data_IF_082441545664
#
_entry.id   IF_082441545664
#
_cell.length_a   1.000
_cell.length_b   1.000
_cell.length_c   1.000
_cell.angle_alpha   90.00
_cell.angle_beta   90.00
_cell.angle_gamma   90.00
#
_symmetry.space_group_name_H-M   'P 1'
#
loop_
_entity.id
_entity.type
_entity.pdbx_description
1 polymer ?
#
# COMPACT_ATOMS: atom_id res chain seq x y z
N UNK A 1 0.01 10.24 2.61
CA UNK A 1 -0.57 8.96 3.39
C UNK A 1 -0.51 8.06 2.42
N UNK A 2 -1.53 8.28 1.73
CA UNK A 2 -1.94 7.05 0.29
C UNK A 2 -0.58 6.63 -0.23
N UNK A 3 0.08 6.90 -0.69
CA UNK A 3 0.89 6.46 -1.11
C UNK A 3 2.11 5.80 -0.01
N UNK A 4 2.41 6.41 1.29
CA UNK A 4 2.94 5.78 2.11
C UNK A 4 2.83 4.28 2.49
N UNK A 5 1.10 4.35 2.66
CA UNK A 5 0.25 2.98 2.84
C UNK A 5 0.17 1.92 1.33
N UNK A 6 0.23 2.68 0.10
CA UNK A 6 0.76 1.56 -0.83
C UNK A 6 1.81 1.17 -0.57
N UNK A 7 2.86 1.61 -0.68
CA UNK A 7 4.72 1.40 -0.61
C UNK A 7 5.00 0.24 0.41
N UNK A 8 4.36 0.43 1.67
CA UNK A 8 4.78 0.14 3.36
C UNK A 8 3.96 -0.81 2.71
N UNK A 9 3.07 -0.93 2.46
CA UNK A 9 1.74 -2.02 2.61
C UNK A 9 1.42 -2.51 4.18
N UNK A 10 1.62 -1.42 4.69
CA UNK A 10 1.23 -0.96 6.24
C UNK A 10 -0.18 -1.74 6.44
N UNK A 11 -0.58 -1.87 7.67
CA UNK A 11 -1.87 -2.28 8.12
C UNK A 11 -2.96 -0.69 8.51
N UNK A 12 -3.51 -0.54 9.03
CA UNK A 12 -3.93 1.07 9.34
C UNK A 12 -3.50 1.45 10.94
N UNK A 13 -3.53 0.34 11.59
CA UNK A 13 -2.53 0.39 12.79
C UNK A 13 -0.96 0.91 13.04
N UNK A 14 -0.58 0.57 11.92
CA UNK A 14 1.11 0.22 11.64
C UNK A 14 1.31 2.23 10.82
N UNK A 15 0.42 2.14 9.77
CA UNK A 15 0.24 3.43 9.09
C UNK A 15 0.25 4.35 10.04
N UNK A 16 -0.94 4.71 11.20
CA UNK A 16 -0.90 5.73 12.09
C UNK A 16 0.54 5.88 13.19
N UNK A 17 0.69 4.69 13.56
CA UNK A 17 1.78 4.29 14.39
C UNK A 17 3.37 5.14 13.85
N UNK A 18 3.36 5.09 12.63
CA UNK A 18 4.35 5.66 12.04
C UNK A 18 4.90 7.02 12.54
N UNK A 19 6.48 6.90 13.07
CA UNK A 19 6.63 8.63 13.49
C UNK A 19 7.93 8.97 12.72
N UNK A 20 8.14 10.32 12.44
CA UNK A 20 9.31 11.18 11.80
C UNK A 20 10.58 10.06 11.92
N UNK A 21 10.90 9.76 13.46
CA UNK A 21 12.02 8.97 13.69
C UNK A 21 12.20 7.97 12.85
N UNK A 22 11.37 7.34 12.49
CA UNK A 22 11.10 6.04 11.87
C UNK A 22 11.82 6.10 10.42
N UNK A 23 11.65 7.43 9.40
CA UNK A 23 12.00 7.49 8.14
C UNK A 23 13.25 7.94 8.28
N UNK A 24 13.60 7.25 7.16
CA UNK A 24 15.13 7.61 6.79
C UNK A 24 14.52 8.17 5.43
N UNK A 25 15.72 9.58 4.73
CA UNK A 25 15.40 10.16 3.51
C UNK A 25 17.13 10.16 2.99
N UNK A 26 17.33 9.27 1.88
CA UNK A 26 18.35 9.14 1.34
C UNK A 26 18.28 10.52 0.31
N UNK A 27 20.06 10.54 -0.11
CA UNK A 27 20.41 11.45 -0.93
C UNK A 27 19.41 11.54 -2.26
N UNK A 28 19.47 10.50 -2.77
CA UNK A 28 19.13 10.05 -3.69
C UNK A 28 17.78 10.82 -4.04
N UNK A 29 17.21 10.69 -2.94
CA UNK A 29 15.64 11.73 -3.36
C UNK A 29 14.56 10.37 -2.85
N UNK A 30 14.84 8.70 -2.42
CA UNK A 30 14.53 7.60 -2.14
C UNK A 30 14.08 7.55 -0.62
N UNK A 31 13.47 6.28 0.42
CA UNK A 31 13.79 6.56 1.67
C UNK A 31 13.86 5.33 1.58
N UNK A 32 13.30 5.24 2.87
CA UNK A 32 12.88 4.37 3.86
C UNK A 32 12.22 4.24 5.07
N UNK A 33 11.42 3.27 5.38
CA UNK A 33 10.43 3.72 6.60
C UNK A 33 10.10 2.42 7.76
N UNK A 34 10.40 2.04 8.88
CA UNK A 34 10.58 1.24 10.08
C UNK A 34 8.93 1.25 10.36
N UNK A 35 8.54 0.01 9.59
CA UNK A 35 6.87 -0.07 10.35
C UNK A 35 7.20 -1.33 11.55
N UNK A 36 7.07 -0.88 12.29
CA UNK A 36 6.86 -1.42 13.62
C UNK A 36 5.50 -2.36 13.74
N UNK A 37 5.96 -3.36 14.29
CA UNK A 37 4.72 -4.20 14.57
C UNK A 37 4.19 -3.80 15.62
N UNK A 38 2.48 -4.02 15.90
CA UNK A 38 2.15 -4.12 17.31
C UNK A 38 2.28 -5.41 18.45
N UNK A 39 1.43 -5.10 19.62
CA UNK A 39 1.68 -5.80 20.34
C UNK A 39 2.02 -7.44 20.41
N UNK A 40 1.82 -7.95 19.33
CA UNK A 40 2.02 -9.31 18.94
C UNK A 40 3.51 -9.72 18.35
N UNK A 41 4.32 -8.58 18.20
CA UNK A 41 5.73 -8.62 17.93
C UNK A 41 6.86 -8.97 18.69
N UNK A 42 6.70 -10.26 19.59
CA UNK A 42 7.72 -10.44 20.40
C UNK A 42 9.20 -10.03 20.48
N UNK A 43 9.49 -10.23 19.47
CA UNK A 43 11.23 -9.68 19.15
C UNK A 43 11.04 -8.21 18.62
N UNK A 44 10.24 -7.06 18.81
CA UNK A 44 9.78 -6.01 18.06
C UNK A 44 10.83 -5.14 17.08
N UNK A 45 10.96 -6.05 16.24
CA UNK A 45 11.99 -6.06 15.17
C UNK A 45 11.64 -5.44 14.21
N UNK A 46 9.90 -5.48 13.87
CA UNK A 46 9.49 -4.36 12.83
C UNK A 46 9.83 -4.83 11.54
N UNK A 47 9.52 -4.33 10.45
CA UNK A 47 9.80 -4.12 9.07
C UNK A 47 10.18 -2.89 8.08
N UNK A 48 11.74 -2.86 7.73
CA UNK A 48 11.68 -2.03 6.63
C UNK A 48 11.36 -1.78 5.29
N UNK A 49 10.44 -0.91 5.30
CA UNK A 49 9.63 -0.92 3.42
C UNK A 49 10.19 0.48 2.69
N UNK A 50 10.41 0.15 1.50
CA UNK A 50 11.28 1.06 0.45
C UNK A 50 10.04 2.25 0.87
N UNK A 51 10.48 3.53 0.80
CA UNK A 51 9.90 4.72 -0.26
C UNK A 51 10.56 5.52 -1.48
N UNK A 52 9.37 5.04 -2.23
CA UNK A 52 9.74 6.37 -3.18
C UNK A 52 10.34 7.23 -3.51
N UNK A 53 10.95 8.18 -4.08
CA UNK A 53 11.24 9.57 -4.39
C UNK A 53 10.16 10.17 -4.71
N UNK A 54 9.27 9.52 -5.25
CA UNK A 54 7.62 10.36 -5.00
C UNK A 54 6.73 10.39 -4.19
N UNK A 55 6.71 9.50 -3.18
CA UNK A 55 6.67 8.93 -1.94
C UNK A 55 7.03 10.27 -0.58
N UNK A 56 8.29 10.07 -1.10
CA UNK A 56 9.66 10.96 -0.02
C UNK A 56 8.98 12.26 -0.32
N UNK A 57 8.87 12.84 -1.85
CA UNK A 57 8.26 14.37 -2.05
C UNK A 57 7.29 14.87 -1.60
N UNK A 58 6.21 13.92 -1.38
CA UNK A 58 4.76 14.26 -1.07
C UNK A 58 4.79 13.92 0.84
N UNK A 59 5.58 13.26 1.04
CA UNK A 59 6.10 12.98 2.63
C UNK A 59 6.38 14.46 3.37
N UNK A 60 7.45 14.82 2.57
CA UNK A 60 8.52 16.20 3.01
C UNK A 60 7.31 17.51 2.48
N UNK A 61 6.47 17.88 1.93
CA UNK A 61 5.63 19.01 1.44
C UNK A 61 4.51 19.00 2.62
N UNK A 62 4.12 17.43 2.92
CA UNK A 62 3.14 16.89 4.30
C UNK A 62 3.81 17.67 5.38
N UNK A 63 4.96 17.01 5.42
CA UNK A 63 5.69 17.48 6.94
C UNK A 63 5.86 18.72 7.29
N UNK A 64 6.51 19.57 6.22
CA UNK A 64 6.68 21.19 6.12
C UNK A 64 5.09 21.33 6.29
N UNK A 65 4.13 21.31 5.32
CA UNK A 65 3.24 22.06 5.68
C UNK A 65 2.77 21.86 7.36
N UNK A 66 2.43 20.54 7.71
CA UNK A 66 1.82 20.42 9.10
C UNK A 66 2.83 20.71 10.37
N UNK A 67 4.30 21.05 10.15
CA UNK A 67 4.95 21.93 10.65
C UNK A 67 5.42 20.33 12.06
N UNK A 68 5.63 18.89 11.10
CA UNK A 68 5.74 18.08 12.12
C UNK A 68 7.36 17.74 12.06
N UNK A 69 7.99 18.00 13.29
CA UNK A 69 9.25 18.12 13.35
C UNK A 69 10.02 16.78 14.48
N UNK A 70 8.79 16.11 14.96
CA UNK A 70 9.01 15.02 15.33
C UNK A 70 7.88 13.85 15.63
N UNK A 71 7.54 13.01 16.02
CA UNK A 71 6.57 12.58 16.54
C UNK A 71 5.79 12.05 15.61
N UNK A 72 4.29 11.57 15.73
CA UNK A 72 3.38 11.16 14.57
C UNK A 72 3.35 11.73 13.57
N UNK A 73 3.54 11.04 12.31
CA UNK A 73 3.74 11.30 10.77
C UNK A 73 2.28 11.85 10.29
N UNK A 74 1.23 11.03 10.54
CA UNK A 74 -0.19 10.89 10.50
C UNK A 74 -0.83 11.96 11.09
N UNK A 75 -1.48 13.40 11.39
CA UNK A 75 -1.70 13.46 12.22
C UNK A 75 -3.27 14.14 11.93
N UNK A 76 -4.08 14.23 12.31
CA UNK A 76 -5.56 15.20 12.18
C UNK A 76 -5.78 16.73 11.92
N UNK A 77 -6.28 16.68 10.65
CA UNK A 77 -7.23 18.29 10.75
C UNK A 77 -7.87 18.39 11.17
N UNK A 78 -7.89 19.65 11.87
CA UNK A 78 -9.41 20.34 12.61
C UNK A 78 -9.05 21.89 11.64
N UNK A 79 -10.42 21.47 11.25
CA UNK A 79 -11.22 22.57 10.30
C UNK A 79 -10.14 22.40 9.01
N UNK A 80 -10.07 23.69 8.60
CA UNK A 80 -8.94 23.94 7.63
C UNK A 80 -7.49 24.28 7.62
N UNK A 81 -7.34 24.81 8.83
CA UNK A 81 -5.54 25.16 8.74
C UNK A 81 -4.72 24.66 10.31
N UNK A 82 -5.68 24.09 10.95
CA UNK A 82 -4.87 23.44 12.62
C UNK A 82 -4.29 21.98 12.02
N UNK A 83 -3.59 21.95 12.85
CA UNK A 83 -3.01 20.19 12.75
C UNK A 83 -3.05 19.83 14.04
N UNK A 84 -4.10 18.90 14.78
CA UNK A 84 -4.40 18.34 15.87
C UNK A 84 -3.24 17.49 16.01
N UNK A 85 -3.51 16.11 17.29
CA UNK A 85 -2.78 15.14 17.67
C UNK A 85 -2.98 13.88 16.45
N UNK A 86 -2.55 12.73 16.75
CA UNK A 86 -2.30 11.42 15.85
C UNK A 86 -3.71 10.60 15.41
N UNK A 87 -3.42 10.60 14.13
CA UNK A 87 -4.85 9.90 13.31
C UNK A 87 -4.75 8.65 14.89
N UNK A 88 -6.03 7.98 14.44
CA UNK A 88 -6.77 6.55 14.88
C UNK A 88 -6.78 6.11 13.45
N UNK A 89 -6.75 5.02 13.87
CA UNK A 89 -6.61 3.59 12.85
C UNK A 89 -7.88 3.30 12.22
N UNK A 90 -9.02 4.14 12.77
CA UNK A 90 -10.68 4.43 12.43
C UNK A 90 -10.61 5.25 11.59
N UNK A 91 -9.52 6.45 11.26
CA UNK A 91 -9.85 7.44 11.26
C UNK A 91 -9.20 6.75 9.04
N UNK A 92 -8.39 5.99 9.19
CA UNK A 92 -7.89 5.87 7.82
C UNK A 92 -8.88 5.63 6.55
N UNK A 93 -10.42 4.79 6.86
CA UNK A 93 -11.31 4.28 6.01
C UNK A 93 -12.07 5.24 5.59
N UNK A 94 -12.96 5.71 6.37
CA UNK A 94 -13.49 7.09 6.17
C UNK A 94 -12.05 8.52 4.95
N UNK A 95 -10.58 8.49 5.57
CA UNK A 95 -10.09 9.49 4.59
C UNK A 95 -9.93 9.10 3.31
N UNK A 96 -9.98 7.97 2.83
CA UNK A 96 -9.62 6.62 1.92
C UNK A 96 -10.90 6.95 1.02
N UNK A 97 -12.24 7.01 1.52
CA UNK A 97 -13.21 6.68 1.00
C UNK A 97 -13.75 8.51 0.76
N UNK A 98 -13.19 9.64 1.13
CA UNK A 98 -13.11 11.00 0.87
C UNK A 98 -12.42 11.04 -0.13
N UNK A 99 -11.10 10.20 -0.37
CA UNK A 99 -10.43 10.50 -1.59
C UNK A 99 -11.14 10.07 -2.82
N UNK A 100 -11.10 8.44 -2.68
CA UNK A 100 -11.82 8.12 -3.45
C UNK A 100 -12.90 8.51 -4.53
N UNK A 101 -13.68 9.38 -3.33
CA UNK A 101 -15.13 10.20 -3.79
C UNK A 101 -14.55 11.99 -4.65
N UNK A 102 -13.59 12.23 -4.39
CA UNK A 102 -12.82 13.59 -4.40
C UNK A 102 -12.05 13.28 -5.58
N UNK A 103 -11.52 12.21 -6.34
CA UNK A 103 -11.34 11.56 -7.38
C UNK A 103 -12.16 11.34 -8.68
N UNK A 104 -13.41 11.52 -8.03
CA UNK A 104 -14.60 10.86 -9.10
C UNK A 104 -14.53 9.07 -9.07
N UNK A 105 -14.33 8.78 -8.16
CA UNK A 105 -14.83 6.86 -7.87
C UNK A 105 -15.87 6.76 -8.18
N UNK A 106 -16.98 6.01 -8.65
CA UNK A 106 -18.37 5.18 -8.50
C UNK A 106 -18.36 5.06 -7.47
N UNK A 107 -19.88 5.62 -6.83
CA UNK A 107 -20.32 5.39 -5.51
C UNK A 107 -19.85 3.75 -5.15
N UNK A 108 -20.20 2.59 -5.98
CA UNK A 108 -20.53 1.35 -6.18
C UNK A 108 -18.92 1.01 -5.51
N UNK A 109 -17.98 1.80 -5.88
CA UNK A 109 -16.16 1.12 -5.38
C UNK A 109 -16.22 2.33 -4.61
N UNK A 110 -16.52 2.99 -4.23
CA UNK A 110 -16.53 3.87 -2.96
C UNK A 110 -17.03 3.31 -2.22
N UNK A 111 -17.98 2.92 -1.72
CA UNK A 111 -18.41 1.66 -0.87
C UNK A 111 -17.85 1.10 -0.32
N UNK A 112 -17.08 0.10 -1.24
CA UNK A 112 -15.48 -1.10 -1.02
C UNK A 112 -14.76 -0.24 -0.41
N UNK A 113 -14.70 0.93 -0.46
CA UNK A 113 -12.75 1.30 0.04
C UNK A 113 -13.13 1.04 1.06
N UNK A 114 -11.95 0.64 2.28
CA UNK A 114 -11.62 0.69 3.17
C UNK A 114 -10.13 0.64 3.96
N UNK A 115 -9.34 1.17 5.16
CA UNK A 115 -8.48 1.13 5.40
C UNK A 115 -7.48 0.13 5.39
N UNK A 116 -8.02 -0.74 4.65
CA UNK A 116 -7.38 -1.71 3.83
C UNK A 116 -6.37 -2.20 2.57
N UNK A 117 -7.70 -0.89 1.85
CA UNK A 117 -7.89 -1.11 0.28
C UNK A 117 -6.36 -1.03 -0.25
N UNK A 118 -5.43 -0.32 0.52
CA UNK A 118 -4.00 0.02 -0.19
C UNK A 118 -3.56 -1.16 0.19
N UNK A 119 -3.18 -2.03 0.85
CA UNK A 119 -2.95 -3.09 0.56
C UNK A 119 -3.05 -4.01 -0.11
N UNK A 120 -4.49 -4.19 -0.30
CA UNK A 120 -4.97 -5.40 -1.05
C UNK A 120 -4.41 -5.36 -2.67
N UNK A 121 -4.71 -3.37 -2.71
CA UNK A 121 -4.43 -3.32 -4.21
C UNK A 121 -2.99 -3.37 -4.74
N UNK A 122 -1.93 -2.63 -3.73
CA UNK A 122 -0.27 -2.73 -3.74
C UNK A 122 0.28 -4.55 -3.99
N UNK A 123 -0.63 -5.49 -3.35
CA UNK A 123 -0.48 -6.82 -2.89
C UNK A 123 -0.98 -7.37 -4.47
N UNK A 124 -1.96 -6.83 -5.32
CA UNK A 124 -2.63 -6.63 -6.64
C UNK A 124 -1.73 -6.62 -7.91
N UNK A 125 -1.07 -5.33 -7.46
CA UNK A 125 -0.25 -4.25 -8.58
C UNK A 125 1.05 -4.90 -8.67
N UNK A 126 1.75 -5.85 -7.53
CA UNK A 126 2.63 -6.65 -7.69
C UNK A 126 2.76 -7.73 -7.97
N UNK A 127 1.48 -8.42 -7.65
CA UNK A 127 1.19 -9.75 -8.43
C UNK A 127 1.38 -9.56 -10.04
N UNK A 128 0.49 -8.16 -10.29
CA UNK A 128 0.48 -8.09 -11.87
C UNK A 128 1.40 -7.37 -12.42
N UNK A 129 2.74 -7.42 -11.71
CA UNK A 129 4.15 -6.72 -12.10
C UNK A 129 5.00 -8.08 -12.01
N UNK A 130 4.56 -8.97 -12.20
CA UNK A 130 5.34 -10.78 -11.80
C UNK A 130 6.11 -10.90 -10.86
N UNK A 131 5.93 -9.76 -9.71
CA UNK A 131 6.88 -9.28 -8.30
C UNK A 131 6.75 -10.87 -7.99
N UNK A 132 7.84 -11.62 -7.52
CA UNK A 132 7.77 -13.31 -6.90
C UNK A 132 7.02 -12.90 -5.41
N UNK A 133 6.10 -14.15 -5.14
CA UNK A 133 5.43 -14.42 -3.77
C UNK A 133 6.36 -14.05 -2.84
N UNK A 134 7.52 -14.25 -2.51
CA UNK A 134 8.27 -14.46 -1.25
C UNK A 134 8.83 -12.64 -1.29
N UNK A 135 8.86 -12.30 -2.16
CA UNK A 135 9.20 -10.61 -2.26
C UNK A 135 7.89 -10.04 -1.75
N UNK A 136 6.44 -10.15 -2.07
CA UNK A 136 5.45 -9.80 -1.65
C UNK A 136 5.37 -9.74 -0.39
N UNK A 137 5.64 -11.36 0.13
CA UNK A 137 5.07 -12.17 1.24
C UNK A 137 5.58 -10.90 2.40
N UNK A 138 7.40 -10.74 2.10
CA UNK A 138 8.37 -9.91 2.66
C UNK A 138 7.83 -8.30 2.91
N UNK A 139 8.12 -8.04 2.24
CA UNK A 139 7.22 -6.29 1.74
C UNK A 139 6.00 -6.19 2.98
N UNK A 140 5.13 -7.36 2.31
CA UNK A 140 4.03 -7.05 3.14
C UNK A 140 4.09 -7.15 4.62
N UNK A 141 5.06 -8.14 5.38
CA UNK A 141 5.14 -8.92 6.32
C UNK A 141 4.27 -9.68 6.88
N UNK A 142 3.76 -10.65 5.89
CA UNK A 142 3.38 -11.96 6.43
C UNK A 142 3.97 -12.81 6.72
N UNK A 143 3.74 -13.77 7.41
CA UNK A 143 4.24 -14.86 8.16
C UNK A 143 4.18 -16.05 6.86
N UNK A 144 3.31 -16.30 6.19
CA UNK A 144 3.20 -17.28 4.74
C UNK A 144 2.33 -16.47 3.64
N UNK A 145 2.34 -17.04 2.68
CA UNK A 145 1.98 -16.56 1.87
C UNK A 145 0.54 -16.58 1.18
N UNK A 146 0.01 -17.54 1.79
CA UNK A 146 -1.35 -17.42 2.26
C UNK A 146 -2.66 -16.16 1.83
N UNK A 147 -1.76 -15.03 2.58
CA UNK A 147 -2.90 -13.95 2.79
C UNK A 147 -2.11 -13.15 0.89
N UNK A 148 -0.72 -13.49 0.65
CA UNK A 148 -0.98 -12.54 -0.51
C UNK A 148 -1.37 -13.23 -1.51
N UNK A 149 -1.32 -14.63 -1.90
CA UNK A 149 -2.06 -15.36 -2.75
C UNK A 149 -3.74 -15.23 -2.67
N UNK A 150 -4.30 -15.15 -1.74
CA UNK A 150 -6.15 -14.77 -1.75
C UNK A 150 -6.51 -13.31 -2.21
N UNK A 151 -5.25 -12.46 -1.78
CA UNK A 151 -5.09 -10.84 -2.88
C UNK A 151 -5.25 -11.15 -3.86
N UNK A 152 -3.97 -11.84 -4.47
CA UNK A 152 -3.49 -11.81 -6.02
C UNK A 152 -4.77 -13.07 -6.87
N UNK A 153 -5.69 -13.66 -6.15
CA UNK A 153 -6.48 -14.75 -6.80
C UNK A 153 -7.09 -14.34 -7.65
N UNK A 154 -7.66 -12.81 -7.73
CA UNK A 154 -8.42 -12.57 -9.09
C UNK A 154 -7.45 -12.01 -10.42
N UNK A 155 -6.61 -11.78 -10.08
CA UNK A 155 -5.26 -11.25 -11.00
C UNK A 155 -4.86 -12.27 -11.62
N UNK A 156 -4.79 -13.82 -10.90
CA UNK A 156 -3.98 -14.92 -11.57
C UNK A 156 -4.59 -15.67 -12.02
N UNK A 157 -5.89 -15.60 -12.48
CA UNK A 157 -6.39 -16.47 -13.30
C UNK A 157 -6.05 -16.44 -14.86
N UNK A 158 -6.00 -14.57 -15.51
CA UNK A 158 -5.53 -14.59 -16.34
C UNK A 158 -4.19 -15.07 -16.79
N UNK A 159 -3.16 -15.24 -15.79
CA UNK A 159 -1.96 -15.33 -15.62
C UNK A 159 -1.71 -16.68 -14.97
N UNK A 160 -3.01 -17.56 -14.92
CA UNK A 160 -2.60 -18.76 -14.64
C UNK A 160 -1.40 -19.78 -15.10
N UNK A 161 -1.12 -20.74 -14.23
CA UNK A 161 -0.26 -21.94 -15.30
C UNK A 161 -1.19 -22.54 -16.29
N UNK A 162 -2.40 -22.30 -16.26
CA UNK A 162 -3.38 -23.12 -17.59
C UNK A 162 -3.40 -21.82 -18.67
N UNK A 163 -3.18 -20.91 -18.40
CA UNK A 163 -3.30 -19.25 -18.95
C UNK A 163 -2.10 -19.26 -20.14
N UNK A 164 -1.04 -19.83 -19.56
CA UNK A 164 0.71 -19.37 -19.90
C UNK A 164 0.30 -20.61 -20.59
N UNK A 165 0.28 -21.86 -20.10
CA UNK A 165 0.12 -23.22 -20.90
C UNK A 165 -0.36 -23.16 -22.44
N UNK A 166 -1.94 -22.34 -22.19
CA UNK A 166 -2.66 -22.12 -23.35
C UNK A 166 -1.62 -21.16 -24.82
N UNK A 167 -1.13 -20.25 -24.15
CA UNK A 167 -0.24 -19.02 -24.87
C UNK A 167 0.62 -20.09 -25.34
N UNK A 168 1.92 -20.60 -24.89
CA UNK A 168 2.81 -21.47 -24.58
C UNK A 168 2.32 -22.12 -26.13
N UNK A 169 1.27 -23.13 -25.95
CA UNK A 169 0.92 -23.62 -26.88
C UNK A 169 0.00 -23.25 -27.83
N UNK A 170 -0.46 -22.25 -28.32
CA UNK A 170 -0.76 -21.50 -29.53
C UNK A 170 -2.18 -21.57 -29.46
N UNK A 171 -2.87 -22.12 -27.97
CA UNK A 171 -4.30 -22.33 -28.06
C UNK A 171 -5.00 -21.14 -28.27
N UNK A 172 -4.20 -20.04 -27.67
CA UNK A 172 -4.79 -18.99 -27.58
C UNK A 172 -4.52 -18.21 -28.56
N UNK A 173 -4.24 -18.95 -29.72
CA UNK A 173 -3.75 -17.59 -31.03
C UNK A 173 -5.10 -18.17 -32.02
N UNK A 174 -6.23 -17.10 -32.00
CA UNK A 174 -7.36 -17.02 -33.28
C UNK A 174 -6.07 -17.28 -34.66
N UNK A 175 -6.10 -18.10 -35.39
CA UNK A 175 -5.69 -18.53 -36.81
C UNK A 175 -7.34 -17.83 -37.33
N UNK A 176 -6.87 -16.28 -37.44
CA UNK A 176 -8.30 -15.67 -38.93
C UNK A 176 -8.18 -16.70 -39.86
N UNK A 177 -9.32 -17.58 -39.69
CA UNK A 177 -9.67 -18.36 -41.02
C UNK A 177 -9.89 -17.45 -42.30
N UNK A 178 -9.05 -17.82 -42.68
CA UNK A 178 -8.94 -16.71 -44.22
C UNK A 178 -9.76 -17.30 -45.09
N UNK A 179 -11.46 -16.55 -44.96
CA UNK A 179 -12.14 -17.13 -45.92
C UNK A 179 -12.05 -16.65 -47.82
#
# INVERSE_FOLDING_TARGET
>A
MLCVAYETLARRAELVALKLKDIDFHPDGAGQALIRRGKTDAEGQGRVAYLSRETCRWLKIWLEHAKIEQGAVFRRLIGRKEIGGPLSPGSIGPIFKRVAQWIGLPERFVAQVSGHSTRVGATQDLAALDIDLAAITQAGGWKSTRMPLQYAERINVARSGMARAAEKSGRDSINEVKS
#
